data_IF_201313062901
#
_entry.id   IF_201313062901
#
_cell.length_a   1.000
_cell.length_b   1.000
_cell.length_c   1.000
_cell.angle_alpha   90.00
_cell.angle_beta   90.00
_cell.angle_gamma   90.00
#
_symmetry.space_group_name_H-M   'P 1'
#
loop_
_entity.id
_entity.type
_entity.pdbx_description
1 polymer ?
#
# COMPACT_ATOMS: atom_id res chain seq x y z
N UNK A 1 -18.42 -8.09 -0.10
CA UNK A 1 -17.82 -7.37 0.88
C UNK A 1 -18.60 -8.06 2.02
N UNK A 2 -18.03 -9.27 3.16
CA UNK A 2 -18.52 -9.56 3.92
C UNK A 2 -18.29 -8.61 5.45
N UNK A 3 -19.48 -8.28 5.84
CA UNK A 3 -19.21 -6.83 7.02
C UNK A 3 -18.02 -7.65 8.00
N UNK A 4 -17.70 -6.49 8.59
CA UNK A 4 -16.61 -6.73 9.04
C UNK A 4 -15.17 -6.59 9.40
N UNK A 5 -15.01 -6.99 8.11
CA UNK A 5 -12.79 -7.34 7.37
C UNK A 5 -12.51 -5.82 7.69
N UNK A 6 -13.02 -4.57 7.38
CA UNK A 6 -12.24 -3.61 7.71
C UNK A 6 -11.50 -3.30 9.04
N UNK A 7 -10.86 -3.97 9.44
CA UNK A 7 -10.25 -3.74 10.76
C UNK A 7 -9.31 -2.90 11.09
N UNK A 8 -8.35 -2.73 9.99
CA UNK A 8 -7.26 -1.46 10.01
C UNK A 8 -7.40 -0.25 9.26
N UNK A 9 -6.96 1.09 10.85
CA UNK A 9 -6.81 1.83 10.16
C UNK A 9 -5.49 1.83 9.29
N UNK A 10 -5.57 3.12 7.58
CA UNK A 10 -4.71 2.93 7.19
C UNK A 10 -4.48 4.70 6.45
N UNK A 11 -3.34 4.90 6.11
CA UNK A 11 -2.96 6.07 5.10
C UNK A 11 -2.51 5.64 3.94
N UNK A 12 -2.87 6.33 3.06
CA UNK A 12 -2.06 6.05 1.56
C UNK A 12 -1.54 7.79 1.27
N UNK A 13 -0.27 7.27 0.55
CA UNK A 13 0.60 8.61 0.65
C UNK A 13 0.58 8.07 -0.41
N UNK A 14 1.12 9.48 -1.41
CA UNK A 14 2.13 9.59 -2.65
C UNK A 14 3.27 10.32 -2.28
N UNK A 15 3.98 9.92 -3.05
CA UNK A 15 5.62 10.28 -3.25
C UNK A 15 5.04 11.62 -3.75
N UNK A 16 6.38 12.85 -3.73
CA UNK A 16 5.69 14.12 -3.63
C UNK A 16 8.10 14.94 -3.51
N UNK A 17 7.75 15.29 -4.60
CA UNK A 17 9.47 16.55 -4.84
C UNK A 17 8.94 17.26 -4.72
N UNK A 18 9.70 17.97 -3.46
CA UNK A 18 9.51 19.42 -3.05
C UNK A 18 11.25 20.19 -3.18
N UNK A 19 11.08 21.35 -3.54
CA UNK A 19 12.50 21.97 -3.56
C UNK A 19 12.46 22.66 -2.62
N UNK A 20 13.50 21.81 -1.27
CA UNK A 20 13.83 22.84 -0.19
C UNK A 20 14.57 24.37 -0.43
N UNK A 21 14.38 24.63 0.72
CA UNK A 21 15.36 26.29 0.80
C UNK A 21 16.19 26.75 0.28
N UNK A 22 16.77 25.67 -0.18
CA UNK A 22 18.33 25.06 -0.53
C UNK A 22 18.65 25.17 -2.03
N UNK A 23 17.57 24.55 -2.78
CA UNK A 23 17.30 24.39 -3.80
C UNK A 23 17.58 23.15 -4.40
N UNK A 24 17.11 21.88 -3.72
CA UNK A 24 17.61 20.77 -3.41
C UNK A 24 15.78 19.93 -3.68
N UNK A 25 16.27 19.17 -4.37
CA UNK A 25 14.80 17.98 -4.61
C UNK A 25 14.54 17.23 -3.56
N UNK A 26 14.32 17.15 -2.37
CA UNK A 26 13.83 16.24 -1.53
C UNK A 26 12.31 15.54 -1.60
N UNK A 27 12.58 14.47 -1.47
CA UNK A 27 11.73 13.48 -1.62
C UNK A 27 10.64 12.96 -0.22
N UNK A 28 9.61 13.68 -0.40
CA UNK A 28 8.64 13.52 0.85
C UNK A 28 7.56 11.98 0.41
N UNK A 29 6.25 12.21 1.44
CA UNK A 29 5.67 11.52 1.41
C UNK A 29 4.39 12.45 2.12
N UNK A 30 2.87 12.68 1.26
CA UNK A 30 2.22 13.27 1.21
C UNK A 30 0.89 12.58 1.52
N UNK A 31 -0.12 13.05 2.14
CA UNK A 31 -1.02 11.96 2.73
C UNK A 31 -2.00 12.00 1.65
N UNK A 32 -2.59 11.10 1.07
CA UNK A 32 -4.03 11.24 0.05
C UNK A 32 -5.31 10.74 0.35
N UNK A 33 -5.30 9.87 1.61
CA UNK A 33 -6.11 9.92 2.30
C UNK A 33 -6.72 8.99 3.48
N UNK A 34 -6.95 9.03 4.55
CA UNK A 34 -7.34 7.65 5.66
C UNK A 34 -8.41 7.25 5.30
N UNK A 35 -8.23 5.43 5.82
CA UNK A 35 -9.35 4.52 5.72
C UNK A 35 -9.39 4.07 6.46
N UNK A 36 -10.22 2.73 6.04
CA UNK A 36 -10.50 1.48 7.00
C UNK A 36 -10.01 0.84 5.75
N UNK A 37 -9.46 -0.57 6.10
CA UNK A 37 -8.77 -1.45 4.84
C UNK A 37 -8.77 -2.99 6.02
N UNK A 38 -9.03 -3.58 5.21
CA UNK A 38 -8.63 -5.11 5.38
C UNK A 38 -6.92 -5.36 4.93
N UNK A 39 -5.79 -5.30 5.55
CA UNK A 39 -4.72 -5.95 5.56
C UNK A 39 -4.64 -6.94 5.59
N UNK A 40 -3.89 -7.90 4.79
CA UNK A 40 -3.58 -9.09 5.16
C UNK A 40 -2.77 -10.12 4.54
N UNK A 41 -1.62 -9.97 5.42
CA UNK A 41 -0.15 -10.19 4.70
C UNK A 41 -0.11 -11.79 3.95
N UNK A 42 0.82 -12.07 3.40
CA UNK A 42 0.50 -13.70 3.11
C UNK A 42 1.21 -14.34 3.72
N UNK A 43 0.84 -15.41 3.76
CA UNK A 43 1.57 -16.62 5.02
C UNK A 43 2.55 -17.87 4.11
N UNK A 44 3.21 -18.35 4.70
CA UNK A 44 4.57 -19.17 3.90
C UNK A 44 3.76 -20.18 3.13
N UNK A 45 2.32 -20.70 3.78
CA UNK A 45 1.71 -21.41 2.57
C UNK A 45 1.81 -21.12 0.82
N UNK A 46 1.58 -19.67 1.27
CA UNK A 46 1.12 -19.18 -0.18
C UNK A 46 2.38 -18.46 -0.84
N UNK A 47 3.63 -18.85 -0.61
CA UNK A 47 4.61 -18.67 -1.02
C UNK A 47 5.34 -20.03 -1.60
N UNK A 48 5.01 -21.32 -0.97
CA UNK A 48 5.76 -22.37 -1.78
C UNK A 48 5.34 -22.80 -3.14
N UNK A 49 4.06 -22.18 -3.89
CA UNK A 49 3.58 -22.98 -4.89
C UNK A 49 4.34 -22.21 -5.92
N UNK A 50 4.69 -21.05 -6.71
CA UNK A 50 5.35 -19.87 -7.15
C UNK A 50 6.02 -18.97 -6.93
N UNK A 51 7.11 -19.27 -7.95
CA UNK A 51 8.44 -18.73 -7.34
C UNK A 51 8.60 -17.61 -7.96
N UNK A 52 7.44 -16.90 -8.69
CA UNK A 52 7.50 -15.52 -9.42
C UNK A 52 6.41 -14.71 -8.17
N UNK A 53 5.79 -15.57 -7.36
CA UNK A 53 5.18 -14.53 -6.07
C UNK A 53 6.15 -14.09 -5.09
N UNK A 54 7.68 -13.74 -5.38
CA UNK A 54 8.70 -13.13 -4.50
C UNK A 54 8.33 -11.37 -4.31
N UNK A 55 7.61 -11.10 -5.22
CA UNK A 55 7.31 -9.87 -4.91
C UNK A 55 6.21 -9.10 -4.16
N UNK A 56 5.07 -9.66 -3.89
CA UNK A 56 4.26 -9.46 -2.67
C UNK A 56 3.90 -10.37 -1.46
N UNK A 57 4.08 -9.25 -0.56
CA UNK A 57 4.44 -9.71 0.81
C UNK A 57 2.75 -9.48 1.21
N UNK A 58 1.97 -8.75 0.69
CA UNK A 58 0.31 -8.39 1.78
C UNK A 58 -0.16 -7.78 0.50
N UNK A 59 -1.80 -8.00 0.56
CA UNK A 59 -3.31 -7.94 0.31
C UNK A 59 -3.69 -6.85 0.73
N UNK A 60 -4.42 -5.67 0.45
CA UNK A 60 -5.51 -4.64 1.16
C UNK A 60 -6.42 -4.76 0.50
N UNK A 61 -8.25 -5.15 1.13
CA UNK A 61 -9.22 -4.65 0.67
C UNK A 61 -9.71 -3.40 1.41
N UNK A 62 -10.24 -2.60 0.51
CA UNK A 62 -11.18 -1.29 1.28
C UNK A 62 -11.76 -0.94 0.36
N UNK A 63 -13.00 0.36 0.64
CA UNK A 63 -14.00 0.20 -0.48
C UNK A 63 -13.02 1.38 -1.47
N UNK A 64 -13.90 1.14 -2.70
CA UNK A 64 -13.07 1.94 -4.23
C UNK A 64 -12.81 3.77 -2.83
N UNK A 65 -11.79 3.95 -4.28
CA UNK A 65 -11.17 5.36 -3.69
C UNK A 65 -10.57 6.05 -5.00
N UNK A 66 -10.89 6.80 -5.48
CA UNK A 66 -10.56 7.31 -7.33
C UNK A 66 -9.06 7.88 -6.72
N UNK A 67 -8.08 7.90 -7.67
CA UNK A 67 -6.69 8.50 -7.11
C UNK A 67 -5.47 7.55 -6.20
N UNK A 68 -5.70 6.38 -6.04
CA UNK A 68 -4.97 5.43 -5.35
C UNK A 68 -4.36 5.01 -6.97
N UNK A 69 -2.92 4.93 -6.81
CA UNK A 69 -2.14 4.67 -8.31
C UNK A 69 -0.91 3.09 -7.82
N UNK A 70 -0.55 2.42 -8.40
CA UNK A 70 0.70 2.39 -8.07
C UNK A 70 1.81 2.98 -7.59
N UNK A 71 3.08 2.99 -7.32
CA UNK A 71 4.02 3.09 -6.19
C UNK A 71 3.88 4.31 -4.74
N UNK A 72 2.41 4.17 -4.69
CA UNK A 72 1.52 4.97 -3.69
C UNK A 72 2.20 3.71 -2.44
N UNK A 73 2.43 4.69 -1.29
CA UNK A 73 2.86 3.92 -0.05
C UNK A 73 1.10 3.75 1.20
N UNK A 74 1.10 2.43 1.12
CA UNK A 74 0.12 2.13 2.45
C UNK A 74 0.96 2.01 4.05
N UNK A 75 0.11 3.27 4.68
CA UNK A 75 0.93 2.75 6.24
C UNK A 75 0.20 2.32 7.01
N UNK A 76 0.25 1.60 8.33
CA UNK A 76 -0.60 1.37 9.15
C UNK A 76 0.09 0.75 10.30
N UNK A 77 -0.45 1.12 11.49
CA UNK A 77 -0.19 0.63 12.86
C UNK A 77 -1.05 -0.82 12.91
N UNK A 78 -0.01 -1.77 13.15
CA UNK A 78 -0.68 -2.80 14.29
C UNK A 78 0.24 -3.40 15.11
N UNK A 79 -0.64 -3.17 16.50
CA UNK A 79 0.03 -3.98 17.76
C UNK A 79 0.95 -2.76 18.14
N UNK A 80 1.30 -1.81 18.23
CA UNK A 80 1.78 -0.77 18.79
C UNK A 80 3.12 -0.50 17.36
N UNK A 81 2.90 -1.72 15.89
CA UNK A 81 4.06 -1.38 15.31
C UNK A 81 3.80 -0.90 14.10
N UNK A 82 4.57 0.08 13.18
CA UNK A 82 3.85 1.21 12.21
C UNK A 82 4.66 -0.11 11.26
N UNK A 83 4.10 -0.41 9.94
CA UNK A 83 3.91 -0.94 8.89
C UNK A 83 3.54 -0.29 7.79
N UNK A 84 4.79 -0.20 7.24
CA UNK A 84 4.95 0.23 5.85
C UNK A 84 4.71 -0.75 4.48
N UNK A 85 4.16 -0.28 3.66
CA UNK A 85 4.01 -0.69 2.22
C UNK A 85 4.15 -0.08 0.85
N UNK A 86 4.66 -0.62 -0.08
CA UNK A 86 4.45 0.09 -1.20
C UNK A 86 3.30 -0.81 -2.14
N UNK A 87 2.99 -0.29 -3.02
CA UNK A 87 1.67 -0.35 -3.93
C UNK A 87 1.98 -1.02 -5.24
N UNK A 88 2.14 -2.28 -5.99
CA UNK A 88 3.06 -2.64 -6.67
C UNK A 88 2.34 -2.62 -8.22
N UNK A 89 0.51 -2.60 -8.08
CA UNK A 89 -0.37 -2.46 -9.87
C UNK A 89 -1.36 -1.68 -8.99
N UNK A 90 -1.79 -1.17 -9.91
CA UNK A 90 -2.73 -0.48 -9.56
C UNK A 90 -3.76 -1.12 -9.64
N UNK A 91 -4.86 -0.21 -8.62
CA UNK A 91 -5.97 -1.05 -7.66
C UNK A 91 -6.96 -2.01 -8.30
N UNK A 92 -7.22 -3.44 -8.32
CA UNK A 92 -7.68 -3.77 -8.87
C UNK A 92 -9.56 -3.74 -8.52
N UNK A 93 -10.30 -3.57 -9.52
CA UNK A 93 -11.74 -3.41 -9.25
C UNK A 93 -11.89 -5.07 -9.44
N UNK A 94 -12.58 -5.65 -8.51
CA UNK A 94 -13.27 -7.35 -8.35
C UNK A 94 -14.50 -7.40 -9.19
N UNK A 95 -15.00 -6.34 -9.46
CA UNK A 95 -16.83 -6.45 -9.79
C UNK A 95 -16.67 -5.79 -10.83
N UNK A 96 -15.81 -4.65 -11.15
CA UNK A 96 -16.39 -3.81 -12.28
C UNK A 96 -16.82 -2.38 -11.72
N UNK A 97 -17.62 -2.89 -10.47
CA UNK A 97 -18.80 -1.43 -10.04
C UNK A 97 -17.96 -0.84 -9.48
N UNK A 98 -16.88 -0.33 -9.10
CA UNK A 98 -16.34 0.27 -8.13
C UNK A 98 -16.88 0.62 -6.34
N UNK A 99 -17.11 -0.80 -5.94
CA UNK A 99 -17.59 -1.08 -4.74
C UNK A 99 -16.51 -0.95 -3.75
N UNK A 100 -15.48 -1.62 -4.23
CA UNK A 100 -14.24 -2.44 -3.77
C UNK A 100 -13.43 -2.25 -4.69
N UNK A 101 -12.05 -1.96 -3.47
CA UNK A 101 -10.30 -2.85 -4.44
C UNK A 101 -10.06 -3.33 -3.89
N UNK A 102 -8.82 -4.36 -4.40
CA UNK A 102 -7.51 -4.92 -4.17
C UNK A 102 -6.66 -3.98 -4.51
N UNK A 103 -5.94 -3.62 -3.44
CA UNK A 103 -3.91 -3.40 -3.63
C UNK A 103 -3.11 -4.56 -3.28
N UNK A 104 -2.56 -4.81 -3.98
CA UNK A 104 -1.04 -5.17 -4.16
C UNK A 104 0.20 -4.76 -3.59
N UNK A 105 0.69 -5.62 -2.68
CA UNK A 105 1.41 -5.02 -1.74
C UNK A 105 3.15 -5.69 -1.63
N UNK A 106 3.79 -4.75 -1.34
CA UNK A 106 5.36 -5.55 -1.02
C UNK A 106 5.71 -4.63 0.37
N UNK A 107 6.24 -4.96 1.00
CA UNK A 107 6.90 -4.45 2.46
C UNK A 107 8.06 -3.88 2.16
N UNK A 108 7.77 -2.31 2.33
CA UNK A 108 8.41 -1.41 2.41
C UNK A 108 9.47 -1.37 4.45
N UNK A 109 10.68 -1.84 3.70
CA UNK A 109 11.48 -2.08 4.95
C UNK A 109 12.28 -0.51 5.36
N UNK A 110 11.92 0.58 4.95
CA UNK A 110 12.32 1.65 4.61
C UNK A 110 14.11 1.82 4.23
N UNK A 111 14.27 0.76 3.07
CA UNK A 111 15.59 1.14 2.43
C UNK A 111 15.02 2.06 0.90
N UNK A 112 15.59 3.43 1.36
CA UNK A 112 14.83 4.37 0.26
C UNK A 112 16.23 3.52 -1.05
N UNK A 113 15.06 3.84 -2.36
CA UNK A 113 15.40 2.85 -3.23
C UNK A 113 17.29 3.88 -3.74
N UNK A 114 17.86 3.38 -3.64
CA UNK A 114 19.37 4.20 -3.88
C UNK A 114 19.17 4.46 -5.34
N UNK A 115 18.95 5.86 -5.42
CA UNK A 115 18.94 6.56 -6.72
C UNK A 115 20.79 5.99 -7.63
N UNK A 116 20.09 5.44 -8.59
CA UNK A 116 21.73 5.10 -9.18
C UNK A 116 21.65 6.07 -10.73
#
# INVERSE_FOLDING_TARGET
MRAGRLRHLVQIQREVKRKNDHGENVSGWELVCKTRANVADFTGRDRIGDVTLHQIDARAFLRWRPGIEAGMRLVHVKDGVTRTYTVKAPPIDRDGRRRDMELILEFDDGRQPQSR
#
